data_IF_756659118654
#
_entry.id   IF_756659118654
#
_cell.length_a   1.000
_cell.length_b   1.000
_cell.length_c   1.000
_cell.angle_alpha   90.00
_cell.angle_beta   90.00
_cell.angle_gamma   90.00
#
_symmetry.space_group_name_H-M   'P 1'
#
loop_
_entity.id
_entity.type
_entity.pdbx_description
1 polymer ?
#
# COMPACT_ATOMS: atom_id res chain seq x y z
N UNK A 1 -0.15 19.34 -85.23
CA UNK A 1 -0.36 20.56 -84.38
C UNK A 1 -1.19 19.44 -83.33
N UNK A 2 -0.55 19.05 -82.24
CA UNK A 2 -0.98 18.48 -80.60
C UNK A 2 -0.10 19.24 -79.63
N UNK A 3 -1.27 19.15 -78.94
CA UNK A 3 -0.94 20.14 -77.96
C UNK A 3 -0.58 19.41 -76.22
N UNK A 4 0.56 19.99 -76.09
CA UNK A 4 -0.03 20.29 -74.67
C UNK A 4 0.42 18.98 -73.52
N UNK A 5 2.04 18.60 -72.99
CA UNK A 5 2.52 17.91 -71.91
C UNK A 5 1.30 17.99 -70.78
N UNK A 6 1.05 16.82 -70.30
CA UNK A 6 0.72 16.66 -68.72
C UNK A 6 1.49 16.44 -67.83
N UNK A 7 1.39 17.21 -66.94
CA UNK A 7 1.98 16.39 -65.46
C UNK A 7 3.04 16.02 -64.65
N UNK A 8 3.81 16.91 -64.01
CA UNK A 8 4.47 16.56 -62.68
C UNK A 8 4.04 15.92 -61.92
N UNK A 9 4.88 14.79 -61.13
CA UNK A 9 4.96 14.37 -59.79
C UNK A 9 5.49 15.79 -58.84
N UNK A 10 5.46 15.64 -57.88
CA UNK A 10 5.61 14.72 -56.46
C UNK A 10 5.10 15.01 -55.74
N UNK A 11 5.38 14.20 -54.60
CA UNK A 11 4.77 14.18 -53.32
C UNK A 11 4.15 12.96 -52.60
N UNK A 12 4.39 11.84 -52.43
CA UNK A 12 5.65 11.70 -51.11
C UNK A 12 4.83 12.17 -50.12
N UNK A 13 3.84 11.18 -49.41
CA UNK A 13 3.29 11.27 -48.10
C UNK A 13 2.26 10.11 -47.93
N UNK A 14 2.32 9.10 -48.15
CA UNK A 14 1.60 7.64 -47.64
C UNK A 14 3.34 6.57 -47.11
N UNK A 15 3.50 6.11 -46.27
CA UNK A 15 4.29 5.56 -45.48
C UNK A 15 4.93 5.49 -44.33
N UNK A 16 4.24 6.09 -43.18
CA UNK A 16 4.50 5.47 -41.63
C UNK A 16 3.52 4.73 -41.53
N UNK A 17 3.68 3.57 -41.92
CA UNK A 17 2.81 2.26 -41.65
C UNK A 17 4.04 2.33 -40.60
N UNK A 18 4.47 2.88 -39.30
CA UNK A 18 5.24 2.33 -38.61
C UNK A 18 4.67 1.27 -37.31
N UNK A 19 4.97 0.21 -37.53
CA UNK A 19 4.50 -0.88 -37.50
C UNK A 19 4.59 -0.36 -35.91
N UNK A 20 3.72 -0.45 -34.64
CA UNK A 20 3.27 -0.75 -33.68
C UNK A 20 3.55 -2.60 -33.61
N UNK A 21 4.57 -3.00 -33.51
CA UNK A 21 4.78 -4.43 -32.69
C UNK A 21 4.24 -3.72 -31.56
N UNK A 22 3.60 -4.88 -31.58
CA UNK A 22 2.69 -5.27 -30.35
C UNK A 22 3.90 -6.08 -29.23
N UNK A 23 4.61 -5.44 -28.68
CA UNK A 23 5.62 -5.76 -27.50
C UNK A 23 3.72 -6.57 -26.77
N UNK A 24 3.94 -7.29 -26.13
CA UNK A 24 3.36 -7.49 -25.14
C UNK A 24 3.10 -6.52 -24.19
N UNK A 25 2.14 -6.07 -24.11
CA UNK A 25 2.24 -4.96 -22.69
C UNK A 25 2.72 -6.08 -22.04
N UNK A 26 4.38 -4.94 -21.34
CA UNK A 26 5.02 -5.63 -20.53
C UNK A 26 3.84 -5.31 -19.09
N UNK A 27 3.57 -6.73 -18.39
CA UNK A 27 2.84 -6.18 -17.14
C UNK A 27 3.15 -5.43 -15.95
N UNK A 28 1.74 -4.52 -16.44
CA UNK A 28 2.44 -3.07 -15.85
C UNK A 28 2.93 -3.35 -14.36
N UNK A 29 3.90 -3.51 -13.65
CA UNK A 29 4.38 -3.45 -12.28
C UNK A 29 3.44 -3.27 -10.91
N UNK A 30 3.23 -3.54 -10.59
CA UNK A 30 2.15 -3.29 -9.25
C UNK A 30 2.63 -3.81 -8.19
N UNK A 31 2.77 -3.04 -7.08
CA UNK A 31 2.03 -3.24 -5.40
C UNK A 31 0.88 -3.41 -4.94
N UNK A 32 0.27 -4.92 -4.64
CA UNK A 32 -0.76 -5.08 -4.22
C UNK A 32 -0.80 -5.16 -2.71
N UNK A 33 -2.09 -4.93 -1.93
CA UNK A 33 -2.13 -5.00 -1.02
C UNK A 33 -3.50 -6.16 -1.19
N UNK A 34 -3.68 -7.03 0.57
CA UNK A 34 -4.53 -8.16 0.32
C UNK A 34 -5.55 -7.67 1.20
N UNK A 35 -6.46 -7.84 1.57
CA UNK A 35 -7.25 -7.23 2.25
C UNK A 35 -9.05 -8.32 2.44
N UNK A 36 -9.63 -8.70 3.01
CA UNK A 36 -10.67 -9.55 3.45
C UNK A 36 -11.67 -9.25 1.97
N UNK A 37 -11.66 -8.44 1.27
CA UNK A 37 -12.67 -8.23 0.41
C UNK A 37 -11.55 -8.46 -1.35
N UNK A 38 -10.31 -9.06 -1.05
CA UNK A 38 -9.90 -9.22 -1.96
C UNK A 38 -8.41 -8.56 -2.33
N UNK A 39 -7.72 -8.63 -3.06
CA UNK A 39 -6.33 -7.90 -3.76
C UNK A 39 -6.76 -6.57 -4.72
N UNK A 40 -6.16 -5.60 -3.74
CA UNK A 40 -5.86 -4.63 -4.76
C UNK A 40 -4.73 -3.93 -5.58
N UNK A 41 -4.82 -3.62 -6.41
CA UNK A 41 -3.44 -2.48 -6.83
C UNK A 41 -3.45 -1.43 -6.12
N UNK A 42 -2.54 -0.77 -5.46
CA UNK A 42 -2.37 0.55 -4.88
C UNK A 42 -0.96 1.41 -5.51
N UNK A 43 -0.03 0.61 -5.98
CA UNK A 43 0.97 1.98 -6.73
C UNK A 43 1.45 0.74 -7.77
N UNK A 44 1.98 1.35 -9.03
CA UNK A 44 2.13 1.34 -10.23
C UNK A 44 3.59 1.53 -10.03
N UNK A 45 4.39 1.10 -10.47
CA UNK A 45 5.99 1.48 -10.66
C UNK A 45 6.72 1.56 -11.68
N UNK A 46 6.94 2.71 -12.12
CA UNK A 46 7.63 3.22 -13.76
C UNK A 46 9.34 3.77 -13.11
N UNK A 47 10.50 3.04 -13.48
CA UNK A 47 11.58 2.80 -12.85
C UNK A 47 11.44 3.20 -11.76
N UNK A 48 12.06 4.27 -11.00
CA UNK A 48 12.04 4.25 -9.57
C UNK A 48 11.09 5.32 -8.81
N UNK A 49 10.17 5.19 -9.77
CA UNK A 49 8.80 6.14 -8.93
C UNK A 49 7.51 5.55 -9.22
N UNK A 50 6.55 5.82 -7.81
CA UNK A 50 5.43 5.46 -7.53
C UNK A 50 4.01 5.93 -8.14
N UNK A 51 3.16 5.36 -8.95
CA UNK A 51 2.15 6.30 -9.75
C UNK A 51 0.65 5.68 -8.92
N UNK A 52 -0.21 5.82 -8.74
CA UNK A 52 -1.38 5.94 -8.62
C UNK A 52 -2.28 4.79 -10.04
N UNK A 53 -2.54 3.77 -9.50
CA UNK A 53 -3.28 2.50 -10.63
C UNK A 53 -4.10 3.57 -11.91
N UNK A 54 -4.53 2.70 -12.17
CA UNK A 54 -5.82 3.78 -13.29
C UNK A 54 -7.01 3.90 -12.86
N UNK A 55 -7.65 4.77 -12.77
CA UNK A 55 -9.10 4.92 -12.16
C UNK A 55 -10.04 4.43 -13.61
N UNK A 56 -9.81 4.79 -14.75
CA UNK A 56 -10.81 4.28 -15.94
C UNK A 56 -10.99 3.08 -15.84
N UNK A 57 -12.01 2.66 -15.94
CA UNK A 57 -12.99 1.27 -15.90
C UNK A 57 -12.28 0.31 -16.93
N UNK A 58 -11.86 1.17 -18.30
CA UNK A 58 -11.54 0.45 -18.98
C UNK A 58 -9.54 -0.06 -18.95
N UNK A 59 -9.15 0.94 -18.31
CA UNK A 59 -7.71 0.56 -17.97
C UNK A 59 -7.67 -0.26 -16.89
N UNK A 60 -8.32 -0.28 -16.16
CA UNK A 60 -8.56 -1.51 -15.14
C UNK A 60 -8.49 -2.64 -15.17
N UNK A 61 -9.45 -2.78 -16.33
CA UNK A 61 -9.68 -4.31 -16.79
C UNK A 61 -8.77 -5.02 -17.60
N UNK A 62 -8.30 -3.93 -18.46
CA UNK A 62 -6.84 -3.89 -18.80
C UNK A 62 -5.59 -4.50 -17.97
N UNK A 63 -5.37 -3.76 -16.98
CA UNK A 63 -4.52 -4.10 -15.56
C UNK A 63 -5.48 -5.89 -15.19
N UNK A 64 -6.42 -5.28 -15.21
CA UNK A 64 -6.65 -6.81 -14.21
C UNK A 64 -6.69 -8.02 -15.34
N UNK A 65 -6.87 -7.88 -16.42
CA UNK A 65 -6.54 -9.52 -17.33
C UNK A 65 -5.29 -9.53 -17.17
N UNK A 66 -4.73 -8.80 -17.55
CA UNK A 66 -2.99 -8.77 -17.72
C UNK A 66 -2.15 -9.81 -16.29
N UNK A 67 -2.33 -9.12 -15.34
CA UNK A 67 -2.60 -10.39 -14.00
C UNK A 67 -2.90 -11.87 -14.21
N UNK A 68 -3.86 -11.80 -14.30
CA UNK A 68 -4.76 -12.92 -14.13
C UNK A 68 -4.16 -13.90 -15.32
N UNK A 69 -3.95 -13.16 -16.28
CA UNK A 69 -3.01 -14.41 -17.24
C UNK A 69 -1.65 -14.78 -17.11
N UNK A 70 -0.69 -13.64 -16.79
CA UNK A 70 0.25 -14.05 -16.20
C UNK A 70 0.28 -15.04 -14.61
N UNK A 71 -0.25 -14.71 -13.90
CA UNK A 71 -0.43 -15.55 -12.90
C UNK A 71 -1.60 -16.26 -11.97
N UNK A 72 -1.96 -16.74 -11.87
CA UNK A 72 -3.00 -17.59 -11.39
C UNK A 72 -2.89 -17.60 -9.63
N UNK A 73 -1.77 -17.37 -8.72
CA UNK A 73 -1.65 -17.26 -7.61
C UNK A 73 -0.69 -16.45 -7.14
N UNK A 74 -0.82 -15.64 -6.47
CA UNK A 74 0.50 -14.96 -5.97
C UNK A 74 1.05 -14.95 -4.45
N UNK A 75 2.23 -14.85 -4.02
CA UNK A 75 2.21 -14.84 -2.47
C UNK A 75 2.24 -13.75 -1.95
N UNK A 76 1.88 -13.79 -0.59
CA UNK A 76 1.74 -12.53 0.15
C UNK A 76 2.54 -12.78 1.38
N UNK A 77 3.21 -11.57 1.64
CA UNK A 77 4.41 -11.25 2.47
C UNK A 77 3.63 -10.21 3.40
N UNK A 78 4.13 -10.65 4.78
CA UNK A 78 4.57 -9.69 5.78
C UNK A 78 5.33 -9.45 6.42
N UNK A 79 6.05 -7.92 5.86
CA UNK A 79 7.26 -7.70 6.51
C UNK A 79 8.84 -8.51 5.87
N UNK A 80 8.29 -8.68 4.39
CA UNK A 80 9.43 -9.43 3.25
C UNK A 80 9.30 -11.05 3.71
N UNK A 81 8.71 -11.12 4.91
CA UNK A 81 8.67 -12.95 4.75
C UNK A 81 7.43 -13.20 3.84
N UNK A 82 6.99 -14.27 3.11
CA UNK A 82 6.00 -14.91 2.68
C UNK A 82 5.33 -15.73 3.45
N UNK A 83 3.69 -15.56 3.65
CA UNK A 83 3.05 -16.13 4.98
C UNK A 83 2.03 -16.86 4.45
N UNK A 84 1.83 -16.77 3.35
CA UNK A 84 0.28 -18.18 2.42
C UNK A 84 0.57 -17.53 1.51
N UNK A 85 -0.46 -17.66 0.50
CA UNK A 85 -0.80 -17.36 -1.14
C UNK A 85 -2.09 -17.06 -1.46
N UNK A 86 -2.49 -16.31 -1.96
CA UNK A 86 -3.53 -15.60 -2.61
C UNK A 86 -3.91 -16.27 -4.07
N UNK A 87 -5.20 -16.84 -4.08
CA UNK A 87 -5.62 -17.45 -5.35
C UNK A 87 -6.19 -16.46 -6.30
N UNK A 88 -6.01 -15.87 -7.28
CA UNK A 88 -7.01 -15.42 -8.37
C UNK A 88 -8.02 -15.88 -8.94
N UNK A 89 -9.29 -15.24 -9.22
CA UNK A 89 -10.32 -16.10 -9.64
C UNK A 89 -10.70 -14.89 -10.67
N UNK A 90 -11.06 -13.41 -10.44
CA UNK A 90 -11.46 -12.78 -11.52
C UNK A 90 -11.08 -11.23 -11.07
N UNK A 91 -11.23 -10.16 -12.08
CA UNK A 91 -10.94 -9.24 -11.62
C UNK A 91 -12.20 -8.20 -11.70
N UNK A 92 -12.58 -7.45 -10.56
CA UNK A 92 -13.43 -6.54 -10.29
C UNK A 92 -13.37 -5.04 -10.62
N UNK A 93 -13.60 -4.44 -11.50
CA UNK A 93 -13.39 -3.12 -11.92
C UNK A 93 -14.48 -2.20 -10.76
N UNK A 94 -14.18 -0.99 -10.54
CA UNK A 94 -14.46 -0.30 -9.47
C UNK A 94 -16.34 0.29 -9.82
N UNK A 95 -16.90 0.66 -9.05
CA UNK A 95 -18.33 0.79 -9.34
C UNK A 95 -18.51 2.15 -9.82
N UNK A 96 -19.01 2.94 -10.86
CA UNK A 96 -19.15 4.21 -11.36
C UNK A 96 -19.66 5.09 -9.96
N UNK A 97 -18.68 6.51 -9.58
CA UNK A 97 -18.48 7.04 -8.73
C UNK A 97 -17.71 6.48 -7.40
N UNK A 98 -17.23 5.83 -7.81
CA UNK A 98 -16.02 5.19 -6.45
C UNK A 98 -14.83 5.47 -7.33
N UNK A 99 -13.78 5.95 -6.20
CA UNK A 99 -12.11 6.60 -6.57
C UNK A 99 -11.22 5.66 -6.60
N UNK A 100 -11.58 4.49 -6.51
CA UNK A 100 -10.82 2.99 -6.51
C UNK A 100 -10.35 2.79 -8.33
N UNK A 101 -9.36 1.78 -7.52
CA UNK A 101 -8.09 0.89 -9.15
C UNK A 101 -9.03 -0.45 -9.07
N UNK A 102 -10.32 -0.90 -8.68
CA UNK A 102 -10.91 -2.18 -8.86
C UNK A 102 -10.04 -3.05 -7.62
N UNK A 103 -10.40 -4.52 -7.71
CA UNK A 103 -9.62 -5.56 -6.88
C UNK A 103 -9.87 -7.01 -7.99
N UNK A 104 -8.64 -7.37 -7.53
CA UNK A 104 -8.81 -9.22 -7.59
C UNK A 104 -9.79 -9.78 -6.83
N UNK A 105 -10.55 -10.38 -7.24
CA UNK A 105 -11.56 -11.50 -6.14
C UNK A 105 -10.78 -12.65 -6.04
N UNK A 106 -11.01 -13.15 -4.92
CA UNK A 106 -9.86 -14.82 -5.01
C UNK A 106 -10.23 -15.05 -3.49
N UNK A 107 -9.28 -15.94 -3.44
CA UNK A 107 -9.16 -16.95 -1.77
C UNK A 107 -7.48 -16.83 -1.06
N UNK A 108 -7.28 -16.16 0.06
CA UNK A 108 -6.19 -16.26 0.81
C UNK A 108 -6.38 -17.99 1.05
N UNK A 109 -4.99 -18.80 0.87
CA UNK A 109 -4.99 -20.05 1.71
C UNK A 109 -5.52 -20.32 3.16
N UNK A 110 -5.38 -19.43 3.87
CA UNK A 110 -6.33 -19.21 4.91
C UNK A 110 -6.77 -17.81 5.41
N UNK A 111 -8.16 -17.43 6.17
CA UNK A 111 -8.55 -16.25 6.43
C UNK A 111 -7.36 -15.13 6.86
N UNK A 112 -7.34 -14.12 6.39
CA UNK A 112 -6.37 -12.31 6.69
C UNK A 112 -7.16 -12.40 8.02
N UNK A 113 -6.53 -12.07 8.73
CA UNK A 113 -6.64 -11.60 10.01
C UNK A 113 -6.00 -9.84 10.17
N UNK A 114 -4.96 -9.83 9.07
CA UNK A 114 -4.51 -8.55 8.89
C UNK A 114 -3.94 -8.00 6.99
N UNK A 115 -3.46 -6.88 6.90
CA UNK A 115 -3.43 -6.55 5.03
C UNK A 115 -2.16 -7.01 5.00
N UNK A 116 -1.90 -7.34 3.49
CA UNK A 116 -0.28 -8.47 3.36
C UNK A 116 -0.27 -7.48 2.55
N UNK A 117 0.82 -7.99 1.85
CA UNK A 117 1.58 -7.26 0.58
C UNK A 117 1.70 -8.33 -0.98
N UNK A 118 1.14 -7.80 -1.80
CA UNK A 118 1.76 -8.54 -3.33
C UNK A 118 1.79 -7.88 -3.91
N UNK A 119 2.80 -8.28 -5.21
CA UNK A 119 3.79 -8.17 -6.24
C UNK A 119 2.94 -8.65 -7.28
N UNK A 120 3.03 -7.70 -8.51
CA UNK A 120 2.74 -8.25 -9.66
C UNK A 120 4.46 -8.88 -10.30
N UNK A 121 4.36 -9.75 -11.43
CA UNK A 121 5.25 -10.89 -11.72
C UNK A 121 6.74 -9.76 -12.25
N UNK A 122 6.19 -8.75 -12.76
CA UNK A 122 7.38 -7.83 -12.57
C UNK A 122 7.38 -6.30 -12.31
N UNK A 123 6.95 -6.80 -10.85
CA UNK A 123 7.57 -5.97 -10.05
C UNK A 123 8.94 -6.05 -9.47
N UNK A 124 10.01 -4.86 -9.24
CA UNK A 124 11.49 -5.18 -9.03
C UNK A 124 11.56 -6.27 -7.20
N UNK A 125 10.01 -6.66 -7.01
CA UNK A 125 10.09 -7.84 -6.14
C UNK A 125 10.05 -7.31 -4.24
N UNK A 126 9.60 -8.33 -3.83
CA UNK A 126 9.59 -8.53 -2.96
C UNK A 126 11.25 -9.62 -2.49
N UNK A 127 12.13 -8.81 -1.75
CA UNK A 127 13.10 -9.74 -1.08
C UNK A 127 12.39 -10.81 0.21
N UNK A 128 12.61 -11.97 -0.64
CA UNK A 128 12.14 -12.82 0.93
C UNK A 128 12.97 -12.95 1.59
N UNK A 129 13.25 -12.32 2.80
CA UNK A 129 13.84 -12.27 4.27
C UNK A 129 12.83 -12.41 5.87
N UNK A 130 13.65 -13.21 6.37
CA UNK A 130 12.72 -13.09 7.78
C UNK A 130 12.95 -11.56 8.28
N UNK A 131 11.99 -10.67 8.01
CA UNK A 131 12.41 -9.43 8.63
C UNK A 131 11.41 -9.76 9.78
N UNK A 132 10.52 -10.43 10.22
CA UNK A 132 9.65 -10.23 11.38
C UNK A 132 10.29 -10.82 12.84
N UNK A 133 9.90 -9.63 13.90
CA UNK A 133 10.66 -10.11 15.27
C UNK A 133 9.45 -10.41 16.17
N UNK A 134 9.81 -11.44 17.35
CA UNK A 134 8.82 -10.87 18.71
C UNK A 134 8.65 -10.02 19.19
N UNK A 135 7.25 -9.89 19.06
CA UNK A 135 6.50 -8.81 19.90
C UNK A 135 6.32 -8.74 20.93
N UNK A 136 6.39 -9.26 22.13
CA UNK A 136 6.26 -9.45 23.52
C UNK A 136 6.92 -8.20 24.36
N UNK A 137 8.11 -8.32 23.99
CA UNK A 137 8.85 -7.78 24.41
C UNK A 137 8.70 -6.09 24.22
N UNK A 138 7.74 -5.79 23.28
CA UNK A 138 7.82 -4.30 23.08
C UNK A 138 6.29 -3.61 23.61
N UNK A 139 5.39 -4.29 23.75
CA UNK A 139 4.30 -4.06 24.65
C UNK A 139 4.64 -2.69 25.54
N UNK A 140 5.08 -2.79 26.69
CA UNK A 140 5.28 -1.38 27.74
C UNK A 140 6.05 -0.72 26.82
N UNK A 141 6.88 -0.68 25.50
CA UNK A 141 7.54 0.51 24.73
C UNK A 141 6.45 1.07 24.17
N UNK A 142 5.84 0.36 23.63
CA UNK A 142 4.53 0.83 22.94
C UNK A 142 3.91 1.79 23.56
N UNK A 143 3.05 1.41 24.70
CA UNK A 143 2.56 1.99 25.34
C UNK A 143 2.99 3.35 26.23
N UNK A 144 4.14 3.22 26.95
CA UNK A 144 4.93 4.29 26.95
C UNK A 144 5.49 5.49 25.98
N UNK A 145 5.28 4.91 24.91
CA UNK A 145 5.47 5.87 23.33
C UNK A 145 4.37 6.39 22.68
N UNK A 146 3.15 6.05 22.80
CA UNK A 146 1.91 6.68 22.67
C UNK A 146 1.27 7.11 23.73
N UNK A 147 1.86 6.87 24.80
CA UNK A 147 1.11 7.59 25.62
C UNK A 147 2.11 9.13 25.65
N UNK A 148 3.45 9.19 25.82
CA UNK A 148 4.73 10.38 25.47
C UNK A 148 3.88 11.25 24.29
N UNK A 149 3.46 10.97 23.41
CA UNK A 149 2.79 11.39 21.88
C UNK A 149 1.19 11.81 22.40
N UNK A 150 0.76 11.46 23.30
CA UNK A 150 -0.96 11.90 23.52
C UNK A 150 -0.38 13.15 24.53
N UNK A 151 0.06 12.82 25.05
CA UNK A 151 0.44 13.84 26.31
C UNK A 151 0.63 15.07 25.80
N UNK A 152 2.06 14.70 24.60
CA UNK A 152 2.33 16.08 23.69
C UNK A 152 1.31 17.01 23.01
N UNK A 153 0.08 16.39 22.52
CA UNK A 153 -1.37 16.73 21.97
C UNK A 153 -2.01 17.20 22.86
N UNK A 154 -1.55 17.11 24.33
CA UNK A 154 -2.23 18.10 25.55
C UNK A 154 -3.91 16.98 25.55
N UNK A 155 -3.92 15.75 25.34
CA UNK A 155 -4.80 15.27 25.82
C UNK A 155 -5.09 14.99 27.18
N UNK A 156 -6.60 15.14 27.98
CA UNK A 156 -6.51 14.99 29.14
C UNK A 156 -6.49 13.83 29.58
N UNK A 157 -6.25 13.62 31.29
CA UNK A 157 -5.81 12.55 32.22
C UNK A 157 -7.01 11.53 31.36
N UNK A 158 -8.33 11.61 31.74
CA UNK A 158 -9.17 10.57 31.32
C UNK A 158 -9.09 9.79 29.91
N UNK A 159 -8.93 10.63 28.82
CA UNK A 159 -8.19 10.33 27.38
C UNK A 159 -7.23 9.43 27.28
N UNK A 160 -5.92 9.76 28.50
CA UNK A 160 -5.07 9.43 28.16
C UNK A 160 -5.27 7.54 29.06
N UNK A 161 -5.62 7.89 29.81
CA UNK A 161 -6.35 6.02 30.03
C UNK A 161 -7.29 5.24 29.36
N UNK A 162 -7.64 6.08 28.55
CA UNK A 162 -8.46 5.06 27.22
C UNK A 162 -7.34 5.04 26.50
N UNK A 163 -6.19 5.38 26.22
CA UNK A 163 -4.94 4.94 25.20
C UNK A 163 -5.07 2.98 25.10
N UNK A 164 -5.80 2.66 23.81
CA UNK A 164 -5.60 1.45 23.77
C UNK A 164 -3.90 0.89 22.38
N UNK A 165 -3.16 0.25 22.74
CA UNK A 165 -2.39 -0.41 21.63
C UNK A 165 -3.16 -1.67 21.20
N UNK A 166 -3.35 -1.36 19.44
CA UNK A 166 -4.31 -1.91 18.82
C UNK A 166 -3.89 -3.17 17.76
N UNK A 167 -2.45 -2.69 17.54
CA UNK A 167 -1.28 -3.19 16.32
C UNK A 167 -0.19 -3.28 16.68
N UNK A 168 0.94 -4.19 17.21
CA UNK A 168 1.88 -3.93 17.59
C UNK A 168 2.70 -4.78 16.17
N UNK A 169 4.00 -4.38 15.86
CA UNK A 169 4.12 -5.13 14.54
C UNK A 169 6.22 -4.97 14.71
N UNK A 170 6.86 -6.02 15.00
CA UNK A 170 8.31 -5.71 15.24
C UNK A 170 9.24 -6.17 13.85
N UNK A 171 9.82 -5.61 13.43
CA UNK A 171 10.50 -5.64 12.09
C UNK A 171 12.12 -5.21 11.96
N UNK A 172 12.52 -6.19 10.53
CA UNK A 172 13.49 -5.64 10.42
C UNK A 172 13.41 -4.89 9.34
N UNK A 173 14.25 -3.62 8.73
CA UNK A 173 14.63 -3.21 7.11
C UNK A 173 16.13 -3.26 7.00
N UNK A 174 16.59 -3.40 5.98
CA UNK A 174 17.97 -3.02 5.30
C UNK A 174 18.15 -4.53 5.31
N UNK A 175 17.81 -5.33 4.97
CA UNK A 175 18.06 -6.93 5.08
C UNK A 175 18.63 -7.00 6.72
N UNK A 176 17.67 -7.05 8.11
CA UNK A 176 18.23 -7.36 9.20
C UNK A 176 19.18 -6.49 9.76
N UNK A 177 19.67 -5.13 9.32
CA UNK A 177 21.05 -4.59 9.79
C UNK A 177 19.82 -3.30 10.59
N UNK A 178 18.64 -3.09 10.64
CA UNK A 178 17.91 -2.14 11.23
C UNK A 178 16.81 -2.72 11.58
N UNK A 179 16.32 -2.08 13.37
CA UNK A 179 15.24 -2.60 14.03
C UNK A 179 14.23 -1.54 14.39
N UNK A 180 12.69 -2.13 14.17
CA UNK A 180 12.03 -1.22 13.86
C UNK A 180 10.45 -1.74 14.85
N UNK A 181 9.97 -1.04 15.72
CA UNK A 181 8.51 -1.53 16.02
C UNK A 181 7.49 -0.42 15.48
N UNK A 182 6.13 -0.72 15.12
CA UNK A 182 5.16 -0.23 14.53
C UNK A 182 4.05 -0.47 15.48
N UNK A 183 3.69 0.80 15.93
CA UNK A 183 2.62 0.78 16.96
C UNK A 183 1.67 1.77 16.63
N UNK A 184 0.78 1.03 16.26
CA UNK A 184 -0.90 1.44 16.10
C UNK A 184 -1.51 1.83 17.73
N UNK A 185 -2.32 2.58 17.97
CA UNK A 185 -2.99 3.13 19.25
C UNK A 185 -4.22 3.83 18.77
N UNK A 186 -5.25 3.82 19.22
CA UNK A 186 -6.31 4.69 19.83
C UNK A 186 -6.55 4.62 21.04
N UNK A 187 -7.45 6.09 21.08
CA UNK A 187 -8.31 6.40 22.42
C UNK A 187 -9.90 6.49 21.33
N UNK A 188 -10.37 5.59 22.60
CA UNK A 188 -12.25 6.06 22.95
C UNK A 188 -12.25 6.97 23.70
N UNK A 189 -13.43 7.41 23.34
CA UNK A 189 -14.43 8.13 24.90
C UNK A 189 -15.44 7.13 24.23
N UNK A 190 -15.80 7.12 26.05
CA UNK A 190 -16.95 5.90 26.39
C UNK A 190 -18.08 6.29 25.36
N UNK A 191 -18.82 5.95 24.98
CA UNK A 191 -20.05 5.62 24.10
C UNK A 191 -19.77 6.15 21.92
N UNK A 192 -18.41 6.39 22.09
CA UNK A 192 -18.00 6.20 20.48
C UNK A 192 -17.60 4.63 19.61
N UNK A 193 -18.18 4.25 18.55
CA UNK A 193 -17.75 3.05 17.74
C UNK A 193 -16.37 4.06 17.19
N UNK A 194 -16.02 4.64 16.90
CA UNK A 194 -15.22 6.09 16.35
C UNK A 194 -14.08 6.38 17.31
N UNK A 195 -13.00 5.81 17.00
CA UNK A 195 -11.47 6.53 17.57
C UNK A 195 -11.76 8.31 17.82
N UNK A 196 -11.71 8.96 18.89
CA UNK A 196 -11.48 10.40 18.62
C UNK A 196 -9.84 10.22 18.43
N UNK A 197 -8.76 9.97 18.52
CA UNK A 197 -7.77 9.65 17.97
C UNK A 197 -7.35 8.57 17.51
N UNK A 198 -5.86 8.59 16.11
CA UNK A 198 -5.86 7.61 16.28
C UNK A 198 -4.37 7.55 15.72
N UNK A 199 -3.11 7.21 15.95
CA UNK A 199 -1.98 7.17 16.13
C UNK A 199 -1.02 6.10 15.63
N UNK A 200 -0.44 6.08 14.69
CA UNK A 200 0.60 5.47 14.07
C UNK A 200 2.18 5.69 14.36
N UNK A 201 2.90 5.02 15.00
CA UNK A 201 4.16 5.17 15.41
C UNK A 201 5.09 4.37 14.82
N UNK A 202 6.28 4.51 14.14
CA UNK A 202 7.25 3.57 13.55
C UNK A 202 8.43 4.22 13.80
N UNK A 203 8.42 3.49 15.24
CA UNK A 203 10.51 3.37 15.96
C UNK A 203 11.40 2.58 15.53
N UNK A 204 12.45 3.33 15.20
CA UNK A 204 13.60 2.63 15.33
C UNK A 204 14.48 2.04 16.22
N UNK A 205 15.39 1.47 16.83
CA UNK A 205 16.05 0.95 17.76
C UNK A 205 17.69 1.72 16.96
N UNK A 206 18.37 2.55 17.46
CA UNK A 206 19.40 3.47 17.55
C UNK A 206 20.03 2.96 18.92
N UNK A 207 21.24 2.27 18.50
CA UNK A 207 21.96 1.86 20.23
C UNK A 207 21.21 1.32 21.23
N UNK A 208 21.03 1.79 22.01
CA UNK A 208 20.31 1.60 23.49
C UNK A 208 18.95 2.34 23.16
N UNK A 209 18.66 3.12 22.71
CA UNK A 209 16.95 3.90 22.73
C UNK A 209 16.47 3.43 21.25
N UNK A 210 15.27 4.14 21.44
CA UNK A 210 14.09 3.80 20.37
C UNK A 210 13.84 5.24 20.05
N UNK A 211 13.83 5.44 19.27
CA UNK A 211 13.64 6.49 17.77
C UNK A 211 12.49 6.52 17.37
N UNK A 212 11.76 7.76 16.93
CA UNK A 212 10.49 8.04 16.24
C UNK A 212 10.49 8.29 14.92
N UNK A 213 10.79 7.42 14.14
CA UNK A 213 11.13 7.41 12.54
C UNK A 213 10.27 8.31 11.85
N UNK A 214 8.71 7.70 12.09
CA UNK A 214 7.28 8.30 11.58
C UNK A 214 6.27 8.20 12.38
N UNK A 215 5.72 9.49 12.61
CA UNK A 215 4.46 9.82 13.54
C UNK A 215 3.64 9.91 12.40
N UNK A 216 2.00 9.56 12.79
CA UNK A 216 0.83 9.84 11.98
C UNK A 216 0.05 9.89 13.20
N UNK A 217 -0.33 10.97 13.36
CA UNK A 217 -1.87 11.00 14.46
C UNK A 217 -2.41 12.04 13.89
N UNK A 218 -3.44 11.80 14.34
CA UNK A 218 -4.70 12.17 13.73
C UNK A 218 -5.80 12.28 15.10
N UNK A 219 -6.57 13.36 14.74
CA UNK A 219 -7.68 13.61 15.81
C UNK A 219 -9.21 13.36 14.66
N UNK A 220 -10.19 12.74 15.10
CA UNK A 220 -11.30 12.01 14.32
C UNK A 220 -12.48 12.88 14.96
N UNK A 221 -12.49 13.77 14.40
CA UNK A 221 -14.11 14.83 14.41
C UNK A 221 -15.00 13.90 13.84
N UNK A 222 -14.43 13.68 12.74
CA UNK A 222 -15.94 13.11 11.83
C UNK A 222 -15.58 11.65 11.14
N UNK A 223 -14.41 11.50 10.82
CA UNK A 223 -14.02 10.39 10.35
C UNK A 223 -13.43 9.17 11.20
N UNK A 224 -13.93 7.86 11.06
CA UNK A 224 -13.05 7.08 11.81
C UNK A 224 -11.72 6.94 11.38
N UNK A 225 -10.65 7.69 11.26
CA UNK A 225 -9.68 7.21 10.50
C UNK A 225 -8.91 6.43 11.19
N UNK A 226 -8.12 5.54 10.84
CA UNK A 226 -7.61 4.77 11.48
C UNK A 226 -5.79 4.42 10.69
N UNK A 227 -4.69 4.15 11.03
CA UNK A 227 -3.53 4.04 10.49
C UNK A 227 -3.41 2.46 11.03
N UNK A 228 -2.02 1.44 10.02
CA UNK A 228 -1.61 0.60 10.68
C UNK A 228 -0.57 0.42 9.15
N UNK A 229 0.46 -0.51 9.85
CA UNK A 229 1.89 -0.77 9.10
C UNK A 229 1.15 -1.76 8.11
N UNK A 230 1.29 -2.09 6.85
CA UNK A 230 1.08 -3.33 6.10
C UNK A 230 2.00 -4.26 5.77
N UNK A 231 3.16 -3.46 5.74
CA UNK A 231 4.84 -4.16 5.85
C UNK A 231 5.65 -3.68 5.15
N UNK A 232 6.78 -4.06 5.01
CA UNK A 232 8.05 -3.71 4.51
C UNK A 232 8.11 -4.39 2.90
N UNK A 233 8.64 -3.49 2.06
CA UNK A 233 9.41 -4.13 0.67
C UNK A 233 10.64 -3.53 0.36
N UNK A 234 11.00 -4.02 -0.63
CA UNK A 234 11.83 -3.25 -1.83
C UNK A 234 11.83 -2.91 -3.07
N UNK A 235 12.45 -2.47 -4.04
CA UNK A 235 12.45 -2.41 -4.97
C UNK A 235 14.13 -2.21 -5.65
N UNK A 236 14.79 -1.75 -4.75
CA UNK A 236 16.39 -2.32 -5.09
C UNK A 236 17.03 -3.42 -4.64
N UNK A 237 18.11 -3.04 -4.20
CA UNK A 237 19.63 -3.75 -3.33
C UNK A 237 18.56 -4.56 -1.48
N UNK A 238 17.91 -4.09 -1.26
CA UNK A 238 17.41 -3.61 0.14
C UNK A 238 15.90 -3.58 0.31
N UNK A 239 15.81 -4.21 1.60
CA UNK A 239 14.25 -3.64 1.85
C UNK A 239 14.09 -2.40 2.65
N UNK A 240 13.89 -1.50 1.98
CA UNK A 240 13.81 0.25 2.53
C UNK A 240 12.82 0.58 2.41
N UNK A 241 11.78 0.29 1.92
CA UNK A 241 10.17 0.44 1.59
C UNK A 241 8.98 0.03 2.87
N UNK A 242 8.29 1.00 3.44
CA UNK A 242 7.04 0.56 4.15
C UNK A 242 6.25 1.09 3.41
N UNK A 243 4.73 0.14 3.59
CA UNK A 243 4.00 0.04 3.24
C UNK A 243 2.98 0.86 4.30
N UNK A 244 2.39 1.58 4.30
CA UNK A 244 0.89 2.35 5.55
C UNK A 244 0.16 2.49 5.16
N UNK A 245 -1.04 1.25 5.28
CA UNK A 245 -2.60 1.90 5.40
C UNK A 245 -3.33 2.95 6.36
N UNK A 246 -3.63 3.90 6.18
CA UNK A 246 -4.94 4.32 6.71
C UNK A 246 -6.34 4.28 5.77
N UNK A 247 -7.19 3.77 6.86
CA UNK A 247 -8.43 3.46 6.83
C UNK A 247 -10.12 3.79 7.98
N UNK A 248 -10.91 4.52 7.12
CA UNK A 248 -12.15 4.88 7.39
C UNK A 248 -12.76 3.69 6.99
N UNK A 249 -14.69 4.22 7.62
CA UNK A 249 -15.63 3.41 7.25
C UNK A 249 -15.68 3.24 5.83
N UNK A 250 -15.30 4.36 5.19
CA UNK A 250 -15.49 4.60 3.39
C UNK A 250 -14.54 4.63 2.73
N UNK A 251 -13.50 4.85 3.29
CA UNK A 251 -12.53 4.41 2.00
C UNK A 251 -11.07 3.84 3.35
N UNK A 252 -9.84 3.59 2.07
CA UNK A 252 -8.79 2.76 2.41
C UNK A 252 -7.55 4.17 1.99
N UNK A 253 -6.63 4.50 2.14
CA UNK A 253 -5.53 4.90 1.78
C UNK A 253 -3.92 4.18 1.82
N UNK A 254 -3.11 4.23 1.24
CA UNK A 254 -2.12 3.88 1.13
C UNK A 254 -0.46 4.77 1.17
N UNK A 255 -0.03 5.14 2.10
CA UNK A 255 1.34 5.58 2.00
C UNK A 255 2.82 4.74 2.00
N UNK A 256 3.25 5.06 0.76
CA UNK A 256 4.85 4.43 1.03
C UNK A 256 6.01 5.35 1.02
N UNK A 257 6.46 4.58 2.45
CA UNK A 257 7.72 5.43 2.55
C UNK A 257 8.72 4.97 2.24
N UNK A 258 10.10 5.44 2.22
CA UNK A 258 11.72 5.01 1.91
C UNK A 258 12.21 5.58 3.38
N UNK A 259 13.09 4.64 3.78
CA UNK A 259 13.94 4.95 4.92
C UNK A 259 15.38 5.65 4.35
N UNK A 260 16.20 6.28 4.90
CA UNK A 260 16.36 7.45 4.13
C UNK A 260 18.46 6.90 4.92
N UNK A 261 19.02 6.78 4.06
CA UNK A 261 20.72 6.48 4.46
C UNK A 261 20.93 7.42 6.15
N UNK A 262 20.79 8.35 6.58
CA UNK A 262 21.18 9.02 7.67
C UNK A 262 19.53 9.27 8.32
N UNK A 263 19.39 8.07 8.65
CA UNK A 263 17.67 8.05 9.36
C UNK A 263 16.89 8.87 9.23
N UNK A 264 15.14 8.00 9.81
CA UNK A 264 13.89 8.83 8.99
C UNK A 264 13.75 7.82 7.98
N UNK A 265 12.11 8.07 7.65
CA UNK A 265 11.34 7.80 6.70
C UNK A 265 10.96 8.59 6.00
N UNK A 266 10.94 9.04 4.31
CA UNK A 266 10.47 9.88 3.73
C UNK A 266 9.16 9.65 2.89
N UNK A 267 7.76 9.94 2.98
CA UNK A 267 6.96 9.64 2.15
C UNK A 267 7.45 9.71 0.75
N UNK A 268 7.55 8.67 0.03
CA UNK A 268 7.67 8.62 -1.88
C UNK A 268 5.92 8.54 -2.25
N UNK A 269 5.20 8.08 -1.87
CA UNK A 269 4.40 8.21 -2.58
C UNK A 269 2.83 8.02 -1.47
N UNK A 270 1.43 8.68 -1.91
CA UNK A 270 0.13 8.53 -1.35
C UNK A 270 -0.83 8.57 -2.47
N UNK A 271 -1.18 7.41 -2.20
CA UNK A 271 -2.80 7.14 -3.59
C UNK A 271 -3.22 5.56 -3.09
N UNK A 272 -3.90 5.04 -4.01
CA UNK A 272 -5.06 3.87 -3.75
C UNK A 272 -6.03 4.27 -2.87
N UNK A 273 -6.77 3.18 -3.24
CA UNK A 273 -7.94 2.75 -2.02
C UNK A 273 -9.28 3.89 -1.93
N UNK A 274 -9.24 5.08 -2.50
CA UNK A 274 -10.26 6.28 -2.31
C UNK A 274 -11.88 5.67 -2.50
N UNK A 275 -12.45 6.17 -1.52
CA UNK A 275 -14.27 5.85 -1.57
C UNK A 275 -14.83 4.44 -2.34
N UNK A 276 -14.39 3.63 -2.07
CA UNK A 276 -14.80 1.95 -2.71
C UNK A 276 -14.70 1.00 -1.76
N UNK A 277 -15.19 0.90 -0.28
CA UNK A 277 -15.58 0.04 0.59
C UNK A 277 -17.19 0.78 0.69
N UNK A 278 -17.99 -0.35 -0.20
CA UNK A 278 -19.45 -0.33 -0.33
C UNK A 278 -19.48 -0.72 1.54
N UNK A 279 -20.98 0.46 1.59
CA UNK A 279 -21.71 0.17 2.84
C UNK A 279 -22.13 -1.22 2.68
N UNK A 280 -21.06 -2.51 3.38
CA UNK A 280 -21.48 -3.48 3.69
C UNK A 280 -20.71 -3.83 4.76
N UNK A 281 -20.79 -3.64 6.29
CA UNK A 281 -21.71 -5.15 6.66
C UNK A 281 -22.68 -4.13 7.82
N UNK A 282 -23.71 -4.31 7.62
CA UNK A 282 -24.83 -4.94 8.53
C UNK A 282 -25.54 -6.53 7.97
N UNK A 283 -24.88 -7.24 9.14
CA UNK A 283 -25.60 -8.53 9.49
C UNK A 283 -26.22 -8.18 10.54
#
# INVERSE_FOLDING_TARGET
MIQGARRHRPGLLLGLALMLLAQPASAVPALLVATPEGLRPVAIIEGDKFFPPAREARLQQILGNDLLEAKRELPLFENGEERMMFQLERFQVSPPGCAGAGLWLGKPERPLDRPLLSFSPDFPGPRRYVGNLPVAAYTKLAQEMSLKVYRAKRLSEPLLNAVKVRKLEAFTLMNGTRNFVSVASDVFSPAKACPDYSLLLILEKIGRRWQTQLEHFRHNTKDCAQYSLVGSFGTGSKIDKLAVQGSSPTARWYDLYQAQSFGGLKKIFHGGGHSCLSQSVAH
#
